data_IF_399673880317
#
_entry.id   IF_399673880317
#
_cell.length_a   1.000
_cell.length_b   1.000
_cell.length_c   1.000
_cell.angle_alpha   90.00
_cell.angle_beta   90.00
_cell.angle_gamma   90.00
#
_symmetry.space_group_name_H-M   'P 1'
#
loop_
_entity.id
_entity.type
_entity.pdbx_description
1 polymer ?
#
# COMPACT_ATOMS: atom_id res chain seq x y z
N UNK A 1 3.87 -13.17 -0.93
CA UNK A 1 3.85 -13.57 -1.77
C UNK A 1 3.29 -15.05 -2.94
N UNK A 2 4.05 -16.03 -2.21
CA UNK A 2 3.46 -17.17 -2.39
C UNK A 2 2.42 -17.68 -1.94
N UNK A 3 1.84 -17.31 -0.56
CA UNK A 3 0.64 -17.50 0.29
C UNK A 3 -0.58 -16.21 -0.10
N UNK A 4 -0.29 -15.10 -0.47
CA UNK A 4 -0.98 -14.27 -0.40
C UNK A 4 -1.54 -14.86 -2.53
N UNK A 5 -0.47 -15.22 -2.95
CA UNK A 5 -0.77 -15.31 -4.54
C UNK A 5 -2.74 -16.61 -4.52
N UNK A 6 -1.51 -17.62 -3.70
CA UNK A 6 -3.08 -19.09 -3.49
C UNK A 6 -4.38 -18.34 -3.03
N UNK A 7 -4.20 -17.55 -1.93
CA UNK A 7 -5.37 -16.57 -1.33
C UNK A 7 -6.13 -15.62 -2.57
N UNK A 8 -5.16 -15.37 -3.19
CA UNK A 8 -5.64 -14.42 -4.02
C UNK A 8 -6.56 -14.70 -5.32
N UNK A 9 -5.85 -16.25 -6.31
CA UNK A 9 -6.12 -16.68 -7.42
C UNK A 9 -6.59 -18.32 -6.82
N UNK A 10 -6.62 -18.48 -5.72
CA UNK A 10 -7.03 -20.12 -5.61
C UNK A 10 -5.46 -21.05 -6.12
N UNK A 11 -4.82 -20.81 -6.61
CA UNK A 11 -3.69 -21.59 -7.52
C UNK A 11 -2.03 -20.82 -6.71
N UNK A 12 -1.43 -22.47 -6.59
CA UNK A 12 -0.09 -22.68 -6.17
C UNK A 12 0.68 -21.71 -7.47
N UNK A 13 1.58 -20.91 -6.76
CA UNK A 13 2.24 -20.04 -7.46
C UNK A 13 2.61 -19.11 -7.08
N UNK A 14 3.80 -18.40 -7.61
CA UNK A 14 4.12 -16.51 -7.57
C UNK A 14 3.33 -15.82 -8.11
N UNK A 15 2.83 -14.62 -7.64
CA UNK A 15 2.33 -13.62 -8.20
C UNK A 15 2.44 -12.39 -7.65
N UNK A 16 1.54 -11.29 -8.40
CA UNK A 16 1.81 -10.00 -7.75
C UNK A 16 3.07 -9.22 -8.38
N UNK A 17 3.61 -9.91 -9.15
CA UNK A 17 4.87 -9.66 -9.61
C UNK A 17 4.92 -7.98 -10.45
N UNK A 18 4.00 -7.51 -10.92
CA UNK A 18 4.15 -5.99 -11.28
C UNK A 18 3.79 -5.38 -9.82
N UNK A 19 3.42 -6.00 -9.05
CA UNK A 19 3.57 -5.25 -7.50
C UNK A 19 4.97 -5.40 -6.56
N UNK A 20 5.50 -6.30 -6.80
CA UNK A 20 6.29 -7.24 -6.28
C UNK A 20 6.99 -7.82 -6.80
N UNK A 21 8.31 -7.69 -7.58
CA UNK A 21 9.24 -8.16 -8.78
C UNK A 21 10.33 -8.98 -7.63
N UNK A 22 10.48 -10.00 -8.20
CA UNK A 22 11.19 -11.34 -7.71
C UNK A 22 12.56 -10.68 -8.15
N UNK A 23 12.97 -9.83 -9.34
CA UNK A 23 14.14 -9.51 -10.22
C UNK A 23 14.76 -8.47 -8.93
N UNK A 24 14.11 -7.85 -8.05
CA UNK A 24 14.92 -7.43 -7.28
C UNK A 24 14.50 -7.68 -5.78
N UNK A 25 13.74 -8.34 -5.53
CA UNK A 25 14.50 -9.49 -4.01
C UNK A 25 15.91 -10.29 -4.63
N UNK A 26 16.14 -10.74 -5.85
CA UNK A 26 17.57 -10.86 -5.93
C UNK A 26 18.59 -10.64 -6.32
N UNK A 27 18.60 -8.95 -6.34
CA UNK A 27 19.29 -8.04 -6.22
C UNK A 27 19.39 -7.18 -4.34
N UNK A 28 18.65 -8.30 -3.69
CA UNK A 28 18.09 -7.59 -2.07
C UNK A 28 17.47 -5.93 -2.03
N UNK A 29 17.26 -5.47 -3.33
CA UNK A 29 16.31 -4.54 -3.18
C UNK A 29 15.09 -3.92 -2.44
N UNK A 30 14.37 -5.16 -2.44
CA UNK A 30 12.89 -5.85 -2.06
C UNK A 30 13.40 -6.77 -0.71
N UNK A 31 13.01 -6.52 0.53
CA UNK A 31 13.34 -6.60 1.72
C UNK A 31 11.89 -6.62 2.50
N UNK A 32 11.46 -7.40 3.05
CA UNK A 32 10.35 -7.71 4.02
C UNK A 32 11.14 -7.86 5.75
N UNK A 33 10.92 -6.66 6.26
CA UNK A 33 11.15 -6.80 7.60
C UNK A 33 9.61 -6.17 9.03
N UNK A 34 9.71 -7.32 9.31
CA UNK A 34 9.10 -7.21 10.23
C UNK A 34 7.30 -6.54 9.46
N UNK A 35 6.35 -5.88 10.12
CA UNK A 35 4.98 -5.75 9.27
C UNK A 35 5.35 -5.38 7.89
N UNK A 36 6.18 -4.64 7.27
CA UNK A 36 6.37 -4.02 5.77
C UNK A 36 7.49 -4.66 5.37
N UNK A 37 7.17 -4.50 3.79
CA UNK A 37 8.72 -4.99 3.13
C UNK A 37 8.75 -3.29 2.29
N UNK A 38 10.30 -3.20 1.87
CA UNK A 38 10.98 -1.96 1.64
C UNK A 38 11.59 -2.01 0.35
N UNK A 39 11.30 -1.36 -1.13
CA UNK A 39 12.05 -1.48 -2.09
C UNK A 39 13.12 -0.38 -1.85
N UNK A 40 14.21 -0.60 -2.02
CA UNK A 40 15.35 0.68 -1.92
C UNK A 40 15.54 1.16 -3.53
N UNK A 41 15.15 2.56 -3.52
CA UNK A 41 15.11 3.35 -5.00
C UNK A 41 15.76 4.22 -4.94
N UNK A 42 16.33 4.84 -5.87
CA UNK A 42 16.52 6.83 -5.94
C UNK A 42 15.63 7.26 -6.15
N UNK A 43 14.79 7.76 -5.33
CA UNK A 43 13.58 8.56 -5.57
C UNK A 43 13.64 9.99 -5.75
N UNK A 44 12.99 10.50 -7.06
CA UNK A 44 12.85 12.17 -7.28
C UNK A 44 11.70 12.76 -7.61
N UNK A 45 11.11 13.26 -6.53
CA UNK A 45 9.79 13.69 -5.73
C UNK A 45 9.29 14.78 -6.24
N UNK A 46 9.49 15.02 -7.48
CA UNK A 46 9.30 16.84 -7.94
C UNK A 46 10.06 17.74 -7.54
N UNK A 47 9.54 18.68 -6.78
CA UNK A 47 9.62 19.56 -5.97
C UNK A 47 10.55 19.31 -4.51
N UNK A 48 10.14 17.94 -4.13
CA UNK A 48 10.49 17.18 -3.01
C UNK A 48 11.71 16.04 -2.57
N UNK A 49 11.99 15.49 -2.08
CA UNK A 49 13.12 15.04 -1.57
C UNK A 49 13.70 14.14 -2.47
N UNK A 50 14.89 14.27 -3.17
CA UNK A 50 15.28 13.86 -4.22
C UNK A 50 16.91 12.77 -3.61
N UNK A 51 16.99 11.45 -4.15
CA UNK A 51 17.73 10.49 -3.24
C UNK A 51 17.66 8.95 -3.00
N UNK A 52 18.38 8.53 -2.21
CA UNK A 52 17.69 7.20 -2.26
C UNK A 52 16.70 7.14 -0.77
N UNK A 53 15.70 6.29 -1.09
CA UNK A 53 14.52 6.65 -0.09
C UNK A 53 14.02 4.70 -0.27
N UNK A 54 12.87 4.53 0.67
CA UNK A 54 12.71 3.33 0.84
C UNK A 54 11.43 3.71 0.60
N UNK A 55 10.56 2.62 -0.47
CA UNK A 55 9.33 2.55 -0.91
C UNK A 55 8.55 1.24 -0.14
N UNK A 56 7.92 1.64 1.15
CA UNK A 56 6.76 1.21 2.01
C UNK A 56 5.86 0.40 1.29
N UNK A 57 5.61 -0.88 1.39
CA UNK A 57 4.99 -1.74 0.84
C UNK A 57 4.13 -2.40 1.84
N UNK A 58 2.84 -2.42 1.73
CA UNK A 58 1.95 -3.22 3.18
C UNK A 58 1.61 -4.60 2.79
N UNK A 59 2.03 -5.48 2.62
CA UNK A 59 1.49 -6.70 2.45
C UNK A 59 0.28 -7.18 3.00
N UNK A 60 -0.88 -8.03 2.63
CA UNK A 60 -2.09 -7.97 3.30
C UNK A 60 -2.15 -9.15 3.76
N UNK A 61 -1.10 -9.27 5.24
CA UNK A 61 -1.18 -10.32 5.75
C UNK A 61 -1.16 -9.77 7.71
N UNK A 62 -2.61 -10.10 8.39
CA UNK A 62 -2.97 -9.66 9.31
C UNK A 62 -3.17 -8.39 9.59
N UNK A 63 -3.45 -7.52 10.81
CA UNK A 63 -3.74 -6.31 10.96
C UNK A 63 -2.77 -5.74 10.61
N UNK A 64 -2.73 -4.42 10.28
CA UNK A 64 -2.24 -3.36 9.86
C UNK A 64 -1.96 -2.54 11.42
N UNK A 65 -1.35 -3.02 12.22
CA UNK A 65 -1.25 -2.92 13.98
C UNK A 65 -0.24 -2.14 13.57
N UNK A 66 -0.67 -0.72 14.82
CA UNK A 66 -0.01 0.89 14.78
C UNK A 66 1.57 0.71 15.21
N UNK A 67 2.21 -0.16 16.22
CA UNK A 67 3.36 -0.37 17.10
C UNK A 67 4.01 -1.30 15.77
N UNK A 68 3.65 -2.47 15.42
CA UNK A 68 4.24 -3.61 15.00
C UNK A 68 4.36 -2.21 13.55
N UNK A 69 3.98 -2.12 13.09
CA UNK A 69 3.99 -0.47 11.63
C UNK A 69 5.12 -0.16 12.02
N UNK A 70 5.31 0.66 13.18
CA UNK A 70 6.32 1.72 13.64
C UNK A 70 7.58 0.83 13.90
N UNK A 71 7.76 0.19 14.30
CA UNK A 71 8.69 -0.54 15.12
C UNK A 71 9.79 -1.24 13.47
N UNK A 72 8.51 -1.68 12.47
CA UNK A 72 9.57 -2.53 11.47
C UNK A 72 9.63 -0.95 10.36
N UNK A 73 9.44 0.25 10.32
CA UNK A 73 9.47 1.21 9.52
C UNK A 73 11.26 1.57 10.19
N UNK A 74 11.18 1.89 11.61
CA UNK A 74 12.50 2.38 12.51
C UNK A 74 13.75 1.11 12.46
N UNK A 75 12.74 -0.19 12.35
CA UNK A 75 14.11 -1.21 11.83
C UNK A 75 14.62 -1.12 10.24
N UNK A 76 13.91 -0.89 9.91
CA UNK A 76 14.21 -0.37 7.96
C UNK A 76 15.68 0.72 7.81
N UNK A 77 14.85 1.70 8.44
CA UNK A 77 15.45 2.72 8.50
C UNK A 77 17.26 2.25 9.24
N UNK A 78 17.26 1.96 10.77
CA UNK A 78 18.41 1.27 11.20
C UNK A 78 19.31 0.56 10.02
N UNK A 79 18.44 -0.42 9.46
CA UNK A 79 19.13 -1.61 8.87
C UNK A 79 19.70 -0.76 7.68
N UNK A 80 18.87 -0.48 7.01
CA UNK A 80 19.52 0.08 5.50
C UNK A 80 20.62 1.16 5.50
N UNK A 81 20.68 1.70 6.80
CA UNK A 81 21.77 2.47 6.91
C UNK A 81 22.92 1.77 7.38
N UNK A 82 22.64 0.67 7.94
CA UNK A 82 24.10 -0.04 8.23
C UNK A 82 23.96 -1.66 6.72
N UNK A 83 23.19 -1.82 5.94
CA UNK A 83 23.79 -2.29 4.80
C UNK A 83 24.19 -1.70 3.08
N UNK A 84 23.95 -0.28 3.40
CA UNK A 84 24.07 0.57 2.38
C UNK A 84 24.15 1.79 2.84
N UNK A 85 25.69 2.29 3.70
CA UNK A 85 25.95 3.28 4.25
C UNK A 85 26.37 4.33 2.85
N UNK A 86 26.51 3.90 1.33
CA UNK A 86 26.85 4.68 0.68
C UNK A 86 25.19 5.42 0.22
N UNK A 87 24.08 4.93 0.34
CA UNK A 87 23.00 5.15 0.36
C UNK A 87 21.75 5.68 1.66
N UNK A 88 22.18 6.91 2.27
CA UNK A 88 21.62 7.18 2.76
C UNK A 88 20.05 7.55 2.82
N UNK A 89 19.16 7.10 3.29
CA UNK A 89 17.73 6.52 2.89
C UNK A 89 17.37 8.35 3.51
N UNK A 90 16.71 9.07 2.67
CA UNK A 90 16.24 10.52 3.11
C UNK A 90 14.73 10.60 3.08
N UNK A 91 14.20 9.72 2.58
CA UNK A 91 12.36 9.39 2.63
C UNK A 91 11.92 7.74 2.67
N UNK A 92 10.95 7.94 3.21
CA UNK A 92 9.90 6.85 3.00
C UNK A 92 8.70 7.32 1.95
N UNK A 93 9.01 6.46 0.97
CA UNK A 93 6.71 6.67 0.35
C UNK A 93 6.22 5.44 0.64
N UNK A 94 4.89 5.73 0.14
CA UNK A 94 3.66 5.24 0.29
C UNK A 94 3.29 5.09 -1.21
N UNK A 95 2.63 3.93 -1.76
CA UNK A 95 1.64 4.36 -2.48
C UNK A 95 0.49 3.15 -2.71
N UNK A 96 -0.57 3.82 -2.13
CA UNK A 96 -1.77 2.79 -1.99
C UNK A 96 -2.82 2.95 -2.11
N UNK A 97 -4.32 2.50 -2.14
CA UNK A 97 -5.54 2.66 -1.93
C UNK A 97 -5.61 2.86 -0.41
N UNK A 98 -4.26 2.46 0.43
CA UNK A 98 -4.92 2.64 1.98
C UNK A 98 -4.30 4.00 2.09
N UNK A 99 -3.34 4.74 1.44
CA UNK A 99 -3.90 6.37 1.54
C UNK A 99 -5.10 7.35 1.18
N UNK A 100 -5.16 7.25 0.77
CA UNK A 100 -7.02 7.46 0.28
C UNK A 100 -7.82 8.35 1.40
N UNK A 101 -7.85 9.78 1.36
CA UNK A 101 -8.42 10.48 2.44
C UNK A 101 -10.14 10.11 2.25
N UNK A 102 -10.17 9.94 1.57
CA UNK A 102 -11.98 9.23 1.26
C UNK A 102 -12.59 8.29 2.50
N UNK A 103 -11.31 7.32 2.73
CA UNK A 103 -11.55 6.45 3.82
C UNK A 103 -12.15 7.13 5.33
N UNK A 104 -11.46 8.32 4.92
CA UNK A 104 -11.82 8.51 6.69
C UNK A 104 -13.39 9.15 6.67
N UNK A 105 -14.17 9.48 5.65
CA UNK A 105 -15.70 8.97 5.29
C UNK A 105 -16.88 8.11 6.13
N UNK A 106 -15.47 6.93 6.37
CA UNK A 106 -16.63 5.91 6.43
C UNK A 106 -15.52 5.18 7.73
N UNK A 107 -14.71 4.81 8.03
CA UNK A 107 -13.97 4.19 9.14
C UNK A 107 -13.46 4.83 10.62
N UNK A 108 -13.88 4.04 11.44
CA UNK A 108 -13.82 4.82 12.86
C UNK A 108 -12.40 5.81 12.65
N UNK A 109 -12.39 6.74 13.25
CA UNK A 109 -11.05 8.11 13.48
C UNK A 109 -9.77 6.94 14.27
N UNK A 110 -10.10 6.03 15.03
CA UNK A 110 -9.02 5.31 15.67
C UNK A 110 -8.80 3.53 14.49
N UNK A 111 -9.15 3.75 13.61
CA UNK A 111 -8.98 2.88 12.65
C UNK A 111 -7.62 2.65 12.75
N UNK A 112 -6.51 1.19 12.31
CA UNK A 112 -5.32 0.96 12.19
C UNK A 112 -5.26 1.98 10.39
N UNK A 113 -6.31 1.82 9.73
CA UNK A 113 -5.67 2.27 8.40
C UNK A 113 -5.47 3.95 8.77
N UNK A 114 -6.54 4.81 9.21
CA UNK A 114 -6.36 6.26 9.46
C UNK A 114 -5.38 6.64 10.21
N UNK A 115 -4.93 5.67 11.28
CA UNK A 115 -3.70 5.66 12.28
C UNK A 115 -2.31 5.77 11.19
N UNK A 116 -1.82 4.71 10.13
CA UNK A 116 -1.05 4.49 9.30
C UNK A 116 -0.83 5.61 8.22
N UNK A 117 -2.17 6.56 8.01
CA UNK A 117 -1.98 7.48 7.13
C UNK A 117 -1.44 8.53 7.82
N UNK A 118 -2.02 9.16 8.87
CA UNK A 118 -1.57 10.23 9.68
C UNK A 118 -0.04 10.36 9.82
N UNK A 119 1.10 9.32 9.51
CA UNK A 119 2.49 9.23 9.65
C UNK A 119 3.00 10.02 7.99
N UNK A 120 2.38 9.96 6.98
CA UNK A 120 2.42 10.34 5.75
C UNK A 120 1.93 11.95 5.56
N UNK A 121 2.95 12.56 4.90
CA UNK A 121 2.25 13.69 4.03
C UNK A 121 2.26 13.17 2.90
N UNK A 122 0.71 13.59 2.32
CA UNK A 122 0.54 13.27 1.15
C UNK A 122 0.56 14.48 0.59
N UNK A 123 1.34 13.34 -1.43
CA UNK A 123 1.65 14.18 -2.49
C UNK A 123 0.24 14.96 -3.10
N UNK A 124 0.11 15.92 -4.09
CA UNK A 124 -0.77 16.56 -4.57
C UNK A 124 -0.97 14.63 -5.37
N UNK A 125 -2.20 14.99 -5.40
CA UNK A 125 -3.47 13.92 -6.37
C UNK A 125 -2.86 14.31 -8.01
N UNK A 126 -2.47 13.10 -8.81
CA UNK A 126 -1.92 13.33 -10.11
C UNK A 126 -3.00 12.46 -10.56
N UNK A 127 -3.93 12.73 -11.93
CA UNK A 127 -4.55 12.07 -12.52
C UNK A 127 -4.33 11.20 -12.61
N UNK A 128 -5.00 9.88 -12.35
CA UNK A 128 -4.79 8.14 -12.72
C UNK A 128 -4.89 7.91 -14.50
N UNK A 129 -3.73 7.14 -15.01
CA UNK A 129 -3.80 6.98 -16.09
C UNK A 129 -4.99 5.89 -16.34
N UNK A 130 -5.28 5.44 -15.06
CA UNK A 130 -6.64 4.11 -15.23
C UNK A 130 -7.47 4.74 -13.62
N UNK A 131 -8.78 5.37 -13.89
CA UNK A 131 -9.29 5.91 -12.66
C UNK A 131 -9.91 4.84 -11.70
N UNK A 132 -10.24 3.12 -12.43
CA UNK A 132 -10.45 2.18 -11.51
C UNK A 132 -9.19 1.66 -10.82
N UNK A 133 -7.96 2.12 -11.23
CA UNK A 133 -7.12 1.24 -10.80
C UNK A 133 -7.29 1.09 -9.03
N UNK A 134 -7.48 1.97 -8.30
CA UNK A 134 -7.52 2.30 -7.00
C UNK A 134 -8.95 1.01 -6.40
N UNK A 135 -9.91 1.24 -7.51
CA UNK A 135 -10.55 0.23 -6.89
C UNK A 135 -10.45 -1.18 -7.30
N UNK A 136 -9.89 -1.60 -8.05
CA UNK A 136 -9.39 -3.01 -8.04
C UNK A 136 -7.92 -3.66 -7.28
N UNK A 137 -7.29 -1.99 -6.53
CA UNK A 137 -6.41 -2.46 -6.05
C UNK A 137 -6.88 -2.74 -4.51
N UNK A 138 -7.98 -2.08 -4.21
CA UNK A 138 -8.37 -2.37 -3.03
C UNK A 138 -9.56 -3.35 -2.67
N UNK A 139 -9.75 -3.69 -3.99
CA UNK A 139 -10.68 -5.07 -4.08
C UNK A 139 -10.24 -6.21 -3.54
N UNK A 140 -8.53 -6.14 -4.58
CA UNK A 140 -7.64 -7.58 -4.67
C UNK A 140 -6.76 -7.47 -3.03
N UNK A 141 -6.28 -6.22 -2.92
CA UNK A 141 -5.53 -6.40 -1.42
C UNK A 141 -6.27 -5.79 -0.10
N UNK A 142 -7.74 -5.13 -0.45
CA UNK A 142 -8.20 -4.60 1.25
C UNK A 142 -8.95 -5.96 1.62
N UNK A 143 -9.67 -6.08 0.65
CA UNK A 143 -10.82 -6.89 0.25
C UNK A 143 -10.68 -8.68 -0.04
N UNK A 144 -9.40 -8.84 -0.64
CA UNK A 144 -9.32 -9.99 -0.84
C UNK A 144 -10.09 -10.58 -2.00
N UNK A 145 -10.48 -9.89 -2.56
CA UNK A 145 -11.18 -10.37 -4.09
C UNK A 145 -10.95 -10.37 -5.18
N UNK A 146 -10.58 -11.22 -5.97
CA UNK A 146 -10.06 -11.20 -7.07
C UNK A 146 -10.96 -10.03 -8.37
N UNK A 147 -10.64 -8.48 -8.59
CA UNK A 147 -11.69 -7.79 -9.20
C UNK A 147 -11.58 -8.28 -10.82
N UNK A 148 -12.66 -8.09 -11.63
CA UNK A 148 -12.15 -8.60 -13.22
C UNK A 148 -11.13 -7.38 -13.93
N UNK A 149 -11.05 -7.48 -15.23
CA UNK A 149 -10.10 -6.62 -15.64
C UNK A 149 -10.91 -5.46 -16.22
N UNK A 150 -12.25 -5.50 -16.55
CA UNK A 150 -13.12 -4.69 -17.04
C UNK A 150 -13.63 -4.10 -15.43
N UNK A 151 -13.95 -2.71 -16.12
CA UNK A 151 -14.84 -1.68 -14.79
C UNK A 151 -16.10 -2.54 -13.64
N UNK A 152 -16.31 -2.09 -12.60
CA UNK A 152 -16.46 -3.07 -11.57
C UNK A 152 -18.30 -2.52 -12.22
N UNK A 153 -18.76 -3.50 -12.15
CA UNK A 153 -20.27 -3.36 -12.55
C UNK A 153 -21.44 -3.96 -11.39
N UNK A 154 -22.68 -3.64 -11.08
CA UNK A 154 -23.26 -3.58 -10.06
C UNK A 154 -23.30 -5.38 -9.79
N UNK A 155 -23.12 -6.30 -10.91
CA UNK A 155 -23.20 -7.46 -9.85
C UNK A 155 -21.81 -8.05 -9.14
N UNK A 156 -20.27 -7.20 -10.00
CA UNK A 156 -19.39 -8.08 -8.86
C UNK A 156 -19.61 -7.03 -7.37
N UNK A 157 -20.12 -5.79 -7.39
CA UNK A 157 -20.29 -5.09 -6.16
C UNK A 157 -21.27 -6.44 -5.18
N UNK A 158 -22.34 -6.57 -5.69
CA UNK A 158 -22.90 -7.37 -5.30
C UNK A 158 -22.13 -9.09 -4.64
N UNK A 159 -21.06 -8.99 -5.24
CA UNK A 159 -20.56 -10.56 -4.58
C UNK A 159 -19.73 -10.23 -3.71
N UNK A 160 -19.37 -9.22 -3.14
CA UNK A 160 -18.31 -8.16 -1.95
C UNK A 160 -19.00 -8.84 -0.80
N UNK A 161 -18.43 -9.60 0.04
CA UNK A 161 -18.76 -9.57 1.10
C UNK A 161 -19.22 -8.40 2.26
N UNK A 162 -19.91 -8.18 2.83
CA UNK A 162 -20.66 -7.01 3.84
C UNK A 162 -20.03 -7.08 5.49
N UNK A 163 -19.22 -7.60 5.79
CA UNK A 163 -19.17 -8.28 7.38
C UNK A 163 -18.27 -7.25 7.79
N UNK A 164 -17.00 -6.03 7.23
CA UNK A 164 -16.56 -5.22 8.14
C UNK A 164 -17.25 -4.06 7.04
N UNK A 165 -16.56 -2.94 8.19
CA UNK A 165 -16.87 -1.57 7.65
C UNK A 165 -16.20 -1.18 6.35
N UNK A 166 -14.69 -1.34 5.83
CA UNK A 166 -14.61 -1.53 4.46
C UNK A 166 -15.19 -2.11 3.76
N UNK A 167 -15.48 -3.16 4.01
CA UNK A 167 -16.25 -3.74 3.16
C UNK A 167 -17.26 -3.26 2.72
N UNK A 168 -18.24 -3.00 3.29
CA UNK A 168 -19.54 -1.70 3.38
C UNK A 168 -19.22 -0.31 2.72
N UNK A 169 -18.09 0.22 2.97
CA UNK A 169 -17.47 1.15 2.54
C UNK A 169 -17.38 1.31 1.32
N UNK A 170 -16.64 0.32 0.67
CA UNK A 170 -16.22 0.04 -0.47
C UNK A 170 -17.32 0.06 -1.18
N UNK A 171 -18.29 -0.74 -1.17
CA UNK A 171 -19.49 -0.73 -2.15
C UNK A 171 -20.61 0.24 -1.98
N UNK A 172 -20.49 1.21 -0.81
CA UNK A 172 -21.53 2.40 -0.80
C UNK A 172 -20.69 3.48 -1.71
N UNK A 173 -19.38 3.23 -1.33
CA UNK A 173 -18.72 4.67 -2.19
C UNK A 173 -18.63 4.03 -3.83
N UNK A 174 -18.48 3.04 -4.40
CA UNK A 174 -18.88 2.83 -5.94
C UNK A 174 -20.61 2.96 -6.48
N UNK A 175 -21.15 2.77 -5.06
CA UNK A 175 -22.79 3.01 -5.75
C UNK A 175 -23.26 4.42 -5.94
N UNK A 176 -22.52 4.91 -4.92
CA UNK A 176 -22.77 6.75 -5.61
C UNK A 176 -21.82 7.18 -6.44
N UNK A 177 -21.08 6.29 -7.79
CA UNK A 177 -20.31 7.05 -8.40
C UNK A 177 -19.11 7.58 -8.62
N UNK A 178 -18.76 7.23 -7.20
CA UNK A 178 -17.44 7.29 -6.77
C UNK A 178 -16.23 6.37 -6.70
N UNK A 179 -14.75 6.58 -7.35
CA UNK A 179 -14.15 6.06 -7.05
C UNK A 179 -12.98 6.18 -6.02
N UNK A 180 -12.12 4.96 -5.72
CA UNK A 180 -11.17 5.15 -4.43
C UNK A 180 -10.30 5.11 -5.44
N UNK A 181 -9.19 5.92 -4.73
CA UNK A 181 -7.41 6.42 -5.78
C UNK A 181 -6.65 5.97 -4.75
N UNK A 182 -5.43 5.92 -5.75
CA UNK A 182 -4.30 5.46 -5.36
C UNK A 182 -3.56 6.31 -4.91
N UNK A 183 -3.21 7.04 -3.72
CA UNK A 183 -2.20 8.20 -3.16
C UNK A 183 -1.15 7.97 -2.65
N UNK A 184 -0.07 8.68 -3.22
CA UNK A 184 1.17 8.22 -2.60
C UNK A 184 1.74 9.92 -1.85
N UNK A 185 1.71 9.40 -0.40
CA UNK A 185 2.43 9.69 0.99
C UNK A 185 3.82 9.64 0.85
N UNK A 186 4.50 10.73 1.63
CA UNK A 186 6.21 10.76 2.19
C UNK A 186 6.09 10.83 3.67
N UNK A 187 7.24 10.43 4.21
CA UNK A 187 7.79 10.71 5.49
C UNK A 187 8.82 10.56 5.36
N UNK A 188 9.46 11.82 6.37
CA UNK A 188 11.07 11.78 6.42
C UNK A 188 11.53 10.39 7.75
N UNK A 189 12.91 10.55 7.47
CA UNK A 189 13.07 9.44 8.38
C UNK A 189 13.43 9.81 9.76
N UNK A 190 13.57 9.10 11.00
CA UNK A 190 13.85 10.53 12.22
C UNK A 190 14.97 10.93 12.31
N UNK A 191 15.08 12.13 13.06
CA UNK A 191 16.18 13.31 13.14
C UNK A 191 17.06 12.42 13.31
N UNK A 192 18.01 12.27 13.35
CA UNK A 192 19.71 11.45 13.80
C UNK A 192 20.05 12.06 15.41
#
# INVERSE_FOLDING_TARGET
MLSTHRQVTGRAGAGLFPLWGPPLRFRSADVQIGRHSFTRAQLALGDGPAGYGLMIHVPPIGPLDATASEESISAAERYFAQWYPEEPVTVFSCTSWLLDPQLAEYLHPESNILRFQRRFTLLPELPPDDPHEGDREMMRLGLQVTPPERSLEAEDLARVPQHTTLQRAFVAHLRSGRHWAKRTGVRLPAAP
#
